data_IF_871283840202
#
_entry.id   IF_871283840202
#
_cell.length_a   1.000
_cell.length_b   1.000
_cell.length_c   1.000
_cell.angle_alpha   90.00
_cell.angle_beta   90.00
_cell.angle_gamma   90.00
#
_symmetry.space_group_name_H-M   'P 1'
#
loop_
_entity.id
_entity.type
_entity.pdbx_description
1 polymer ?
#
# COMPACT_ATOMS: atom_id res chain seq x y z
N UNK A 1 14.92 -20.82 -16.25
CA UNK A 1 14.97 -19.37 -16.10
C UNK A 1 15.45 -18.84 -14.71
N UNK A 2 16.03 -17.72 -14.42
CA UNK A 2 16.06 -16.56 -13.45
C UNK A 2 14.68 -15.85 -13.57
N UNK A 3 14.72 -15.92 -12.39
CA UNK A 3 13.27 -15.15 -12.14
C UNK A 3 13.54 -13.90 -10.92
N UNK A 4 13.21 -12.50 -11.00
CA UNK A 4 13.59 -11.66 -10.04
C UNK A 4 11.74 -10.82 -9.68
N UNK A 5 11.85 -10.54 -8.27
CA UNK A 5 10.47 -9.99 -8.26
C UNK A 5 10.70 -9.16 -7.58
N UNK A 6 10.08 -7.63 -7.23
CA UNK A 6 10.21 -7.10 -5.88
C UNK A 6 8.97 -7.06 -5.10
N UNK A 7 8.11 -8.00 -5.37
CA UNK A 7 7.00 -8.51 -4.36
C UNK A 7 6.96 -10.27 -4.18
N UNK A 8 6.93 -10.80 -2.99
CA UNK A 8 6.67 -11.97 -2.97
C UNK A 8 5.13 -12.61 -2.54
N UNK A 9 4.60 -12.66 -3.63
CA UNK A 9 3.31 -13.07 -3.21
C UNK A 9 3.00 -14.59 -3.07
N UNK A 10 1.64 -14.92 -3.06
CA UNK A 10 1.94 -16.26 -2.81
C UNK A 10 2.24 -16.87 -3.93
N UNK A 11 2.33 -16.74 -5.34
CA UNK A 11 2.77 -17.39 -6.35
C UNK A 11 4.98 -17.50 -6.14
N UNK A 12 5.22 -16.07 -5.62
CA UNK A 12 6.70 -15.89 -5.68
C UNK A 12 6.74 -17.56 -4.92
N UNK A 13 6.80 -16.81 -3.21
CA UNK A 13 6.60 -17.85 -2.41
C UNK A 13 6.59 -19.68 -2.95
N UNK A 14 5.68 -19.69 -3.22
CA UNK A 14 5.61 -20.81 -4.05
C UNK A 14 6.65 -21.69 -5.04
N UNK A 15 7.01 -20.32 -5.92
CA UNK A 15 7.92 -21.01 -6.75
C UNK A 15 9.19 -21.23 -5.96
N UNK A 16 10.03 -20.04 -4.74
CA UNK A 16 11.19 -20.32 -3.98
C UNK A 16 10.81 -21.30 -3.07
N UNK A 17 9.37 -21.84 -2.60
CA UNK A 17 9.80 -22.80 -1.91
C UNK A 17 9.70 -24.59 -2.93
N UNK A 18 9.52 -24.40 -4.31
CA UNK A 18 9.66 -25.23 -4.82
C UNK A 18 10.91 -25.62 -5.02
N UNK A 19 11.84 -24.79 -5.25
CA UNK A 19 13.56 -24.74 -5.79
C UNK A 19 13.55 -24.23 -6.81
N UNK A 20 12.76 -23.07 -7.35
CA UNK A 20 12.46 -22.28 -8.64
C UNK A 20 13.59 -21.12 -8.42
N UNK A 21 14.73 -20.66 -9.25
CA UNK A 21 15.79 -20.05 -9.48
C UNK A 21 14.58 -18.32 -9.40
N UNK A 22 14.49 -17.98 -7.95
CA UNK A 22 14.16 -16.75 -8.12
C UNK A 22 14.33 -16.19 -6.67
N UNK A 23 15.04 -14.65 -7.51
CA UNK A 23 15.53 -13.85 -6.38
C UNK A 23 14.50 -12.48 -5.68
N UNK A 24 14.36 -12.48 -4.65
CA UNK A 24 13.82 -10.42 -4.07
C UNK A 24 14.96 -9.98 -4.81
N UNK A 25 14.18 -8.50 -5.02
CA UNK A 25 14.84 -6.92 -5.51
C UNK A 25 14.27 -6.29 -4.42
N UNK A 26 14.69 -6.12 -3.37
CA UNK A 26 14.52 -4.60 -2.35
C UNK A 26 14.39 -3.10 -2.84
N UNK A 27 13.25 -3.28 -2.75
CA UNK A 27 12.78 -1.15 -2.97
C UNK A 27 11.91 -1.07 -2.68
N UNK A 28 11.41 0.19 -2.63
CA UNK A 28 9.70 0.78 -2.30
C UNK A 28 9.18 0.65 -3.67
N UNK A 29 8.10 0.85 -3.83
CA UNK A 29 7.17 0.24 -5.28
C UNK A 29 7.52 1.70 -5.51
N UNK A 30 7.84 3.34 -5.38
CA UNK A 30 7.91 4.11 -6.09
C UNK A 30 9.32 4.01 -7.26
N UNK A 31 10.28 3.23 -6.51
CA UNK A 31 12.00 2.73 -6.84
C UNK A 31 11.88 2.10 -7.81
N UNK A 32 10.61 1.57 -8.02
CA UNK A 32 10.73 -0.13 -9.21
C UNK A 32 10.90 0.68 -11.16
N UNK A 33 10.21 2.38 -10.71
CA UNK A 33 10.52 2.71 -12.11
C UNK A 33 11.78 2.91 -12.69
N UNK A 34 12.87 3.40 -12.13
CA UNK A 34 14.41 3.57 -12.08
C UNK A 34 14.70 2.28 -12.17
N UNK A 35 14.38 1.09 -11.22
CA UNK A 35 15.45 -0.05 -10.98
C UNK A 35 14.66 -0.82 -12.80
N UNK A 36 13.22 -0.68 -13.15
CA UNK A 36 13.01 -0.38 -14.21
C UNK A 36 14.06 -0.58 -15.26
N UNK A 37 14.09 0.99 -15.56
CA UNK A 37 14.98 1.65 -16.19
C UNK A 37 16.39 1.43 -16.53
N UNK A 38 17.02 0.69 -15.48
CA UNK A 38 18.62 0.38 -15.12
C UNK A 38 18.64 -1.25 -15.72
N UNK A 39 17.57 -1.73 -15.55
CA UNK A 39 17.57 -3.53 -16.17
C UNK A 39 17.36 -3.46 -17.68
N UNK A 40 16.64 -2.37 -18.50
CA UNK A 40 16.41 -2.04 -19.58
C UNK A 40 15.63 -3.25 -20.23
N UNK A 41 14.70 -3.86 -19.81
CA UNK A 41 14.32 -5.26 -20.43
C UNK A 41 13.61 -4.94 -21.78
N UNK A 42 14.22 -6.11 -22.68
CA UNK A 42 14.06 -5.67 -24.25
C UNK A 42 12.62 -6.51 -24.42
N UNK A 43 11.65 -7.02 -23.55
CA UNK A 43 10.39 -7.12 -23.72
C UNK A 43 9.63 -6.67 -22.54
N UNK A 44 8.64 -5.61 -22.38
CA UNK A 44 7.72 -5.47 -21.87
C UNK A 44 6.15 -5.85 -21.81
N UNK A 45 6.16 -6.67 -21.33
CA UNK A 45 4.69 -7.60 -21.43
C UNK A 45 3.46 -7.08 -19.92
N UNK A 46 2.73 -5.36 -20.59
CA UNK A 46 1.33 -5.73 -19.85
C UNK A 46 0.11 -5.73 -20.23
N UNK A 47 -0.51 -5.65 -19.06
CA UNK A 47 -2.31 -5.73 -19.28
C UNK A 47 -3.07 -4.71 -19.63
N UNK A 48 -4.37 -4.46 -20.46
CA UNK A 48 -5.39 -3.22 -20.86
C UNK A 48 -6.38 -3.54 -21.07
N UNK A 49 -7.20 -2.66 -21.13
CA UNK A 49 -8.53 -2.74 -21.33
C UNK A 49 -8.43 -2.80 -23.13
N UNK A 50 -9.48 -3.24 -23.30
CA UNK A 50 -10.23 -3.13 -24.76
C UNK A 50 -9.75 -1.62 -25.77
N UNK A 51 -9.15 -1.45 -26.95
CA UNK A 51 -9.07 -0.07 -27.11
C UNK A 51 -10.28 0.52 -27.83
N UNK A 52 -10.03 1.48 -27.49
CA UNK A 52 -11.11 2.49 -27.97
C UNK A 52 -10.61 3.63 -28.48
N UNK A 53 -11.28 4.14 -29.79
CA UNK A 53 -10.49 5.76 -30.32
C UNK A 53 -8.90 5.12 -30.46
N UNK A 54 -8.44 4.32 -31.01
CA UNK A 54 -7.00 3.85 -31.04
C UNK A 54 -6.29 3.88 -29.66
N UNK A 55 -7.08 3.70 -28.35
CA UNK A 55 -6.05 3.76 -27.61
C UNK A 55 -6.66 2.73 -26.37
N UNK A 56 -5.41 2.15 -25.61
CA UNK A 56 -5.58 1.20 -24.82
C UNK A 56 -5.62 1.39 -23.43
N UNK A 57 -6.28 1.66 -22.15
CA UNK A 57 -6.45 2.16 -21.03
C UNK A 57 -4.93 1.24 -20.63
N UNK A 58 -4.38 1.49 -19.69
CA UNK A 58 -3.38 0.50 -19.01
C UNK A 58 -4.30 0.11 -17.24
N UNK A 59 -5.56 -0.10 -17.40
CA UNK A 59 -6.70 -0.33 -16.58
C UNK A 59 -6.52 -0.10 -15.32
N UNK A 60 -6.01 -1.41 -14.22
CA UNK A 60 -6.28 -1.39 -13.12
C UNK A 60 -4.77 -1.24 -12.45
N UNK A 61 -3.86 -0.69 -13.61
CA UNK A 61 -2.02 -0.61 -13.00
C UNK A 61 -1.47 0.12 -13.62
N UNK A 62 -1.38 1.56 -13.24
CA UNK A 62 0.44 2.37 -13.62
C UNK A 62 1.27 1.77 -13.06
N UNK A 63 1.30 1.86 -12.31
CA UNK A 63 3.04 1.17 -11.29
C UNK A 63 3.94 1.91 -11.47
N UNK A 64 4.89 1.03 -11.81
CA UNK A 64 6.75 1.21 -12.47
C UNK A 64 6.37 1.22 -14.03
N UNK A 65 5.56 0.23 -14.24
CA UNK A 65 5.60 0.57 -16.14
C UNK A 65 5.32 1.59 -16.96
N UNK A 66 4.91 2.89 -16.50
CA UNK A 66 4.08 3.55 -17.25
C UNK A 66 5.29 4.63 -17.92
N UNK A 67 6.56 4.75 -17.23
CA UNK A 67 8.09 5.43 -18.10
C UNK A 67 8.47 4.15 -18.70
N UNK A 68 8.44 3.35 -18.17
CA UNK A 68 9.01 2.07 -19.38
C UNK A 68 8.58 1.89 -20.24
N UNK A 69 7.31 1.83 -20.36
CA UNK A 69 6.48 2.10 -22.04
C UNK A 69 7.07 2.87 -22.98
N UNK A 70 7.13 4.42 -22.52
CA UNK A 70 8.07 5.10 -22.91
C UNK A 70 9.27 5.05 -23.53
N UNK A 71 9.77 4.16 -22.68
CA UNK A 71 11.39 4.19 -23.33
C UNK A 71 10.96 3.15 -24.07
N UNK A 72 10.63 1.71 -24.15
CA UNK A 72 10.08 0.90 -25.19
C UNK A 72 9.87 1.04 -26.42
N UNK A 73 8.75 2.17 -26.10
CA UNK A 73 8.35 2.54 -27.69
C UNK A 73 9.58 3.26 -28.27
N UNK A 74 9.94 4.20 -27.76
CA UNK A 74 11.18 4.83 -28.16
C UNK A 74 12.23 4.95 -28.41
N UNK A 75 12.79 2.87 -28.35
CA UNK A 75 13.89 2.43 -28.88
C UNK A 75 13.80 0.87 -29.56
N UNK A 76 14.14 0.84 -31.15
CA UNK A 76 13.46 -0.17 -32.02
C UNK A 76 13.87 -1.76 -31.34
N UNK A 77 14.77 -2.02 -30.85
CA UNK A 77 15.37 -3.33 -30.47
C UNK A 77 14.79 -3.58 -29.29
N UNK A 78 13.42 -2.41 -29.01
CA UNK A 78 12.79 -3.36 -27.43
C UNK A 78 11.45 -3.43 -28.02
N UNK A 79 10.56 -4.96 -27.27
CA UNK A 79 9.38 -4.97 -27.65
C UNK A 79 7.97 -4.46 -26.57
N UNK A 80 7.01 -3.99 -26.77
CA UNK A 80 6.10 -4.16 -25.79
C UNK A 80 5.02 -4.80 -26.68
N UNK A 81 4.44 -5.55 -25.48
CA UNK A 81 3.35 -6.74 -25.40
C UNK A 81 2.60 -5.90 -24.90
N UNK A 82 1.15 -5.89 -25.46
CA UNK A 82 0.02 -5.32 -24.70
C UNK A 82 -1.15 -6.39 -24.32
N UNK A 83 -1.78 -7.36 -23.18
CA UNK A 83 -2.92 -8.46 -23.51
C UNK A 83 -3.65 -7.23 -23.18
N UNK A 84 -5.12 -7.19 -24.14
CA UNK A 84 -6.41 -6.59 -24.04
C UNK A 84 -7.30 -7.87 -23.39
N UNK A 85 -8.38 -7.50 -22.62
CA UNK A 85 -9.36 -8.31 -22.37
C UNK A 85 -10.53 -7.25 -21.78
N UNK A 86 -11.71 -7.73 -22.19
CA UNK A 86 -13.08 -7.07 -22.17
C UNK A 86 -13.36 -7.20 -20.91
N UNK A 87 -12.66 -8.35 -20.18
CA UNK A 87 -12.94 -7.62 -18.18
C UNK A 87 -12.12 -6.93 -17.51
N UNK A 88 -11.32 -6.43 -18.33
CA UNK A 88 -10.27 -5.36 -17.73
C UNK A 88 -11.00 -3.85 -17.87
N UNK A 89 -11.41 -3.29 -16.76
CA UNK A 89 -12.07 -1.72 -16.76
C UNK A 89 -11.02 -1.04 -17.44
N UNK A 90 -11.54 0.21 -18.31
CA UNK A 90 -11.27 0.97 -18.92
C UNK A 90 -10.92 2.48 -17.47
N UNK A 91 -10.20 2.92 -17.36
CA UNK A 91 -9.34 3.65 -16.15
C UNK A 91 -8.65 4.75 -16.89
N UNK A 92 -8.28 6.09 -15.67
CA UNK A 92 -7.83 6.91 -16.73
C UNK A 92 -6.80 7.81 -15.76
N UNK A 93 -5.89 8.32 -16.20
CA UNK A 93 -5.23 9.05 -15.92
C UNK A 93 -5.47 10.77 -15.77
N UNK A 94 -4.10 11.54 -14.97
CA UNK A 94 -4.76 12.58 -15.19
C UNK A 94 -3.96 13.79 -16.06
N UNK A 95 -4.38 14.02 -17.34
CA UNK A 95 -4.09 15.10 -18.22
C UNK A 95 -3.48 16.33 -17.82
N UNK A 96 -2.37 16.08 -17.40
CA UNK A 96 -1.58 17.08 -17.50
C UNK A 96 -0.88 18.11 -19.01
N UNK A 97 -0.59 19.28 -18.68
CA UNK A 97 -0.16 19.78 -19.36
C UNK A 97 1.50 19.36 -20.13
N UNK A 98 1.12 18.35 -22.12
CA UNK A 98 2.38 17.65 -22.22
C UNK A 98 2.22 16.18 -21.54
N UNK A 99 1.29 15.65 -21.27
CA UNK A 99 0.54 14.27 -21.31
C UNK A 99 1.31 13.42 -20.43
N UNK A 100 1.60 13.73 -19.29
CA UNK A 100 2.94 13.65 -18.21
C UNK A 100 2.33 12.40 -17.76
N UNK A 101 0.83 12.31 -17.09
CA UNK A 101 0.06 11.21 -16.35
C UNK A 101 -1.15 10.80 -17.56
N UNK A 102 -0.52 10.29 -18.40
CA UNK A 102 -1.39 9.67 -19.54
C UNK A 102 -1.54 8.34 -18.90
N UNK A 103 -2.74 7.57 -18.53
CA UNK A 103 -2.53 6.02 -18.50
C UNK A 103 -3.24 5.16 -19.77
N UNK A 104 -2.20 5.21 -20.87
CA UNK A 104 -2.85 4.80 -21.94
C UNK A 104 -1.66 4.53 -23.00
N UNK A 105 -1.95 3.68 -24.08
CA UNK A 105 -0.84 3.25 -24.75
C UNK A 105 -1.74 3.63 -26.27
N UNK A 106 -1.18 4.42 -27.19
CA UNK A 106 -1.64 4.06 -28.64
C UNK A 106 -1.36 2.68 -29.25
N UNK A 107 -2.23 2.33 -30.02
CA UNK A 107 -2.27 0.87 -30.95
C UNK A 107 -1.14 0.89 -31.60
N UNK A 108 -0.70 1.99 -32.77
CA UNK A 108 0.21 2.38 -33.40
C UNK A 108 1.67 1.93 -32.57
N UNK A 109 1.68 2.28 -31.46
CA UNK A 109 2.89 1.72 -30.72
C UNK A 109 3.07 0.46 -30.02
N UNK A 110 2.47 0.22 -30.06
CA UNK A 110 1.79 -1.51 -29.91
C UNK A 110 2.33 -2.59 -30.83
N UNK A 111 3.63 -3.15 -30.28
CA UNK A 111 4.42 -4.73 -31.66
C UNK A 111 3.71 -5.56 -31.27
N UNK A 112 3.31 -5.52 -30.29
CA UNK A 112 1.69 -7.07 -30.40
C UNK A 112 0.72 -6.91 -29.22
N UNK A 113 -0.61 -6.65 -29.94
CA UNK A 113 -1.41 -6.63 -29.44
C UNK A 113 -2.25 -8.26 -29.26
N UNK A 114 -2.36 -8.47 -28.03
CA UNK A 114 -2.51 -10.09 -27.74
C UNK A 114 -4.22 -10.02 -26.95
N UNK A 115 -5.26 -10.16 -27.25
CA UNK A 115 -6.56 -10.49 -27.20
C UNK A 115 -6.95 -11.72 -26.29
N UNK A 116 -7.82 -11.75 -24.78
CA UNK A 116 -7.53 -12.46 -24.16
C UNK A 116 -9.23 -12.82 -23.75
N UNK A 117 -9.94 -13.73 -22.61
CA UNK A 117 -10.80 -13.03 -22.00
C UNK A 117 -10.36 -13.55 -20.23
N UNK A 118 -9.31 -13.01 -19.78
CA UNK A 118 -8.79 -12.72 -18.38
C UNK A 118 -9.77 -12.11 -17.56
N UNK A 119 -9.91 -12.39 -16.66
CA UNK A 119 -10.66 -11.44 -16.09
C UNK A 119 -9.79 -11.08 -14.71
N UNK A 120 -10.06 -9.77 -14.35
CA UNK A 120 -8.57 -9.40 -13.23
C UNK A 120 -8.81 -9.92 -11.98
N UNK A 121 -7.99 -10.27 -11.01
CA UNK A 121 -7.61 -11.10 -10.25
C UNK A 121 -8.81 -10.49 -8.89
N UNK A 122 -9.76 -11.62 -9.04
CA UNK A 122 -10.42 -11.23 -7.29
C UNK A 122 -9.80 -11.36 -6.44
N UNK A 123 -10.00 -9.88 -5.54
CA UNK A 123 -9.75 -10.26 -3.64
C UNK A 123 -11.11 -10.13 -3.13
N UNK A 124 -11.12 -11.17 -2.96
CA UNK A 124 -12.11 -11.21 -1.51
C UNK A 124 -12.37 -10.50 -0.53
N UNK A 125 -13.14 -9.59 -0.08
CA UNK A 125 -13.07 -8.70 1.49
C UNK A 125 -12.73 -9.89 2.51
N UNK A 126 -12.23 -9.19 3.24
CA UNK A 126 -12.18 -10.27 4.18
C UNK A 126 -12.56 -9.90 5.46
N UNK A 127 -13.45 -11.10 6.15
CA UNK A 127 -14.31 -10.19 7.42
C UNK A 127 -13.01 -10.00 8.74
N UNK A 128 -13.27 -9.16 9.00
CA UNK A 128 -12.30 -8.68 10.12
C UNK A 128 -12.71 -9.35 11.65
N UNK A 129 -11.24 -9.51 12.13
CA UNK A 129 -11.68 -10.43 13.36
C UNK A 129 -11.69 -9.56 14.74
N UNK A 130 -12.25 -10.33 15.73
CA UNK A 130 -12.59 -9.54 17.12
C UNK A 130 -11.50 -8.27 17.46
N UNK A 131 -10.20 -8.64 17.23
CA UNK A 131 -9.29 -7.87 17.42
C UNK A 131 -8.55 -6.37 16.60
N UNK A 132 -8.90 -6.98 14.89
CA UNK A 132 -8.89 -5.74 13.43
C UNK A 132 -10.09 -5.14 13.98
N UNK A 133 -11.51 -5.52 14.94
CA UNK A 133 -12.14 -4.34 14.63
C UNK A 133 -12.01 -3.15 15.68
N UNK A 134 -11.32 -3.56 16.92
CA UNK A 134 -10.93 -2.75 18.21
C UNK A 134 -10.16 -2.23 17.60
N UNK A 135 -8.83 -2.75 16.61
CA UNK A 135 -7.66 -1.86 15.84
C UNK A 135 -8.47 -0.69 15.21
N UNK A 136 -9.52 -1.07 14.56
CA UNK A 136 -10.01 -0.28 13.45
C UNK A 136 -11.00 0.68 14.18
N UNK A 137 -11.27 0.78 15.94
CA UNK A 137 -12.25 1.84 16.42
C UNK A 137 -11.25 2.87 17.01
N UNK A 138 -10.14 1.91 17.10
CA UNK A 138 -8.93 3.18 18.07
C UNK A 138 -8.32 3.94 16.60
N UNK A 139 -8.39 3.46 15.66
CA UNK A 139 -7.73 3.99 14.53
C UNK A 139 -8.82 5.00 13.83
N UNK A 140 -9.74 4.73 14.10
CA UNK A 140 -11.07 5.93 13.53
C UNK A 140 -11.13 7.49 14.59
N UNK A 141 -9.94 7.15 15.77
CA UNK A 141 -9.59 8.53 16.55
C UNK A 141 -8.77 9.50 15.92
N UNK A 142 -8.03 8.91 15.06
CA UNK A 142 -7.21 10.15 14.03
C UNK A 142 -7.69 10.15 13.08
N UNK A 143 -8.95 9.70 12.05
CA UNK A 143 -10.17 10.59 11.53
C UNK A 143 -10.96 11.09 11.71
N UNK A 144 -10.67 12.57 11.13
CA UNK A 144 -11.78 13.22 11.15
C UNK A 144 -12.32 13.93 9.72
N UNK A 145 -13.23 14.61 9.86
CA UNK A 145 -13.70 15.20 8.65
C UNK A 145 -12.51 16.45 7.52
N UNK A 146 -12.47 15.86 6.02
CA UNK A 146 -11.54 16.63 5.61
C UNK A 146 -9.79 15.91 5.73
N UNK A 147 -9.78 14.72 6.41
CA UNK A 147 -8.57 13.79 5.91
C UNK A 147 -8.62 13.33 4.81
N UNK A 148 -7.34 13.29 4.19
CA UNK A 148 -6.83 12.81 3.05
C UNK A 148 -6.37 11.28 3.51
N UNK A 149 -7.23 9.87 2.80
CA UNK A 149 -7.03 8.77 3.20
C UNK A 149 -6.24 7.95 2.26
N UNK A 150 -5.05 7.07 2.90
CA UNK A 150 -4.53 6.17 2.42
C UNK A 150 -4.88 4.48 3.18
N UNK A 151 -5.10 3.57 2.43
CA UNK A 151 -5.72 2.12 3.06
C UNK A 151 -5.45 1.04 2.44
N UNK A 152 -4.26 0.23 2.98
CA UNK A 152 -4.36 -1.37 1.89
C UNK A 152 -5.64 -2.38 2.16
N UNK A 153 -5.48 -3.58 1.75
CA UNK A 153 -6.12 -4.91 1.88
C UNK A 153 -6.21 -5.37 3.54
N UNK A 154 -6.94 -5.97 3.73
CA UNK A 154 -7.28 -6.85 4.93
C UNK A 154 -8.51 -6.26 6.05
N UNK A 155 -8.41 -6.83 7.61
CA UNK A 155 -9.87 -6.45 8.38
C UNK A 155 -9.49 -5.28 8.66
N UNK A 156 -8.37 -4.75 9.49
CA UNK A 156 -8.70 -3.74 9.75
C UNK A 156 -9.26 -2.63 8.43
N UNK A 157 -8.27 -2.06 7.19
CA UNK A 157 -8.56 -1.16 6.58
C UNK A 157 -10.14 -1.10 5.64
N UNK A 158 -10.65 -2.49 6.14
CA UNK A 158 -12.48 -2.88 5.50
C UNK A 158 -13.01 -2.24 6.54
N UNK A 159 -12.50 -2.70 7.45
CA UNK A 159 -13.44 -2.49 8.60
C UNK A 159 -13.63 -0.51 8.69
N UNK A 160 -12.75 0.05 8.91
CA UNK A 160 -12.35 1.07 8.63
C UNK A 160 -13.47 2.25 7.78
N UNK A 161 -13.06 1.89 6.43
CA UNK A 161 -14.06 2.59 5.44
C UNK A 161 -15.54 2.30 5.89
N UNK A 162 -15.97 1.01 6.17
CA UNK A 162 -16.87 0.87 6.17
C UNK A 162 -17.93 1.49 7.44
N UNK A 163 -17.01 1.87 7.91
CA UNK A 163 -17.47 2.67 9.30
C UNK A 163 -17.71 3.97 9.16
N UNK A 164 -16.35 4.43 7.99
CA UNK A 164 -16.21 6.24 8.09
C UNK A 164 -17.77 6.28 6.53
N UNK A 165 -18.20 4.79 6.08
CA UNK A 165 -19.20 4.94 5.16
C UNK A 165 -20.81 5.00 5.68
N UNK A 166 -20.43 4.52 6.54
CA UNK A 166 -21.45 4.07 7.53
C UNK A 166 -22.03 5.52 8.89
N UNK A 167 -20.85 6.27 8.98
CA UNK A 167 -20.58 7.42 9.93
C UNK A 167 -21.40 9.13 9.85
N UNK A 168 -20.65 9.28 10.47
CA UNK A 168 -21.87 10.63 10.32
C UNK A 168 -20.87 11.79 9.58
N UNK A 169 -19.24 11.67 9.77
CA UNK A 169 -18.56 12.67 8.68
C UNK A 169 -18.65 12.54 7.49
N UNK A 170 -17.60 13.18 6.76
CA UNK A 170 -17.24 13.54 5.45
C UNK A 170 -15.98 13.95 4.98
N UNK A 171 -16.57 15.01 3.99
CA UNK A 171 -15.67 15.37 3.52
C UNK A 171 -13.96 14.67 3.13
N UNK A 172 -13.68 13.49 2.78
CA UNK A 172 -12.42 12.95 2.68
C UNK A 172 -11.84 12.92 1.26
N UNK A 173 -10.39 13.00 1.06
CA UNK A 173 -9.99 12.82 0.32
C UNK A 173 -9.53 11.33 -0.21
N UNK A 174 -8.86 11.39 -1.14
CA UNK A 174 -8.64 9.81 -1.37
C UNK A 174 -7.06 9.74 -1.62
N UNK A 175 -5.93 9.77 -1.63
CA UNK A 175 -4.60 9.51 -2.09
C UNK A 175 -3.50 7.84 -1.73
N UNK A 176 -4.13 7.07 -2.18
CA UNK A 176 -3.99 5.55 -2.07
C UNK A 176 -2.61 5.04 -2.76
N UNK A 177 -1.64 4.38 -2.40
CA UNK A 177 -1.31 3.36 -3.72
C UNK A 177 -1.87 2.33 -4.38
N UNK A 178 -3.00 1.80 -3.55
CA UNK A 178 -4.13 0.89 -4.15
C UNK A 178 -5.28 1.49 -3.64
N UNK A 179 -6.37 1.45 -4.74
CA UNK A 179 -7.24 1.68 -4.61
C UNK A 179 -8.90 0.60 -4.43
N UNK A 180 -9.50 0.00 -3.28
CA UNK A 180 -9.79 -1.29 -2.87
C UNK A 180 -11.31 -0.87 -2.95
N UNK A 181 -11.89 -1.98 -2.56
CA UNK A 181 -12.82 -2.33 -2.41
C UNK A 181 -14.30 -1.28 -1.70
N UNK A 182 -12.94 -1.05 -0.46
CA UNK A 182 -13.19 -0.29 0.75
C UNK A 182 -13.75 1.04 0.40
N UNK A 183 -12.48 1.73 -0.56
CA UNK A 183 -12.60 2.94 -0.87
C UNK A 183 -14.12 2.97 -1.83
N UNK A 184 -13.94 2.10 -3.05
CA UNK A 184 -15.31 2.36 -3.42
C UNK A 184 -16.48 2.55 -2.47
N UNK A 185 -16.60 1.94 -1.24
CA UNK A 185 -17.98 1.83 -0.98
C UNK A 185 -17.65 3.13 -0.04
N UNK A 186 -17.15 3.75 0.23
CA UNK A 186 -16.84 4.92 0.72
C UNK A 186 -17.19 6.45 0.00
N UNK A 187 -16.97 5.85 -1.81
CA UNK A 187 -17.07 6.95 -2.57
C UNK A 187 -18.70 6.84 -3.02
N UNK A 188 -19.11 6.00 -2.87
CA UNK A 188 -20.82 5.40 -3.33
C UNK A 188 -21.58 6.10 -2.02
N UNK A 189 -20.88 6.21 -0.97
CA UNK A 189 -21.28 6.89 0.10
C UNK A 189 -21.65 8.35 0.56
N UNK A 190 -20.83 9.04 -0.56
CA UNK A 190 -20.91 10.30 -1.10
C UNK A 190 -20.60 10.92 -0.09
N UNK A 191 -19.16 10.91 0.67
CA UNK A 191 -18.32 11.23 1.33
C UNK A 191 -17.21 11.60 0.95
N UNK A 192 -16.95 11.16 0.11
CA UNK A 192 -15.38 11.41 -0.50
C UNK A 192 -15.64 13.08 -1.70
N UNK A 193 -14.80 13.63 -1.21
CA UNK A 193 -15.09 15.21 -2.11
C UNK A 193 -13.72 15.62 -2.42
N UNK A 194 -12.80 14.42 -2.15
CA UNK A 194 -11.36 15.11 -3.05
C UNK A 194 -11.03 16.55 -3.01
N UNK A 195 -11.28 17.23 -1.52
CA UNK A 195 -10.96 18.54 -1.79
C UNK A 195 -9.96 18.87 -0.45
N UNK A 196 -8.40 18.14 -1.53
CA UNK A 196 -7.40 17.78 -0.68
C UNK A 196 -6.41 18.93 -0.49
N UNK A 197 -6.57 20.43 -1.54
CA UNK A 197 -5.80 21.65 -1.60
C UNK A 197 -4.45 20.94 -2.02
N UNK A 198 -4.29 20.11 -2.81
CA UNK A 198 -3.31 19.68 -3.84
C UNK A 198 -3.60 20.15 -5.41
N UNK A 199 -3.01 19.80 -6.15
CA UNK A 199 -2.97 19.05 -7.63
C UNK A 199 -3.77 18.34 -8.10
N UNK A 200 -3.93 17.80 -7.36
CA UNK A 200 -5.39 16.73 -7.54
C UNK A 200 -6.20 16.38 -6.93
N UNK A 201 -6.66 17.80 -6.75
CA UNK A 201 -8.12 17.92 -6.25
C UNK A 201 -8.98 17.76 -7.23
N UNK A 202 -10.16 16.91 -6.57
CA UNK A 202 -11.49 16.74 -6.91
C UNK A 202 -11.73 15.35 -7.63
N UNK A 203 -10.48 14.51 -7.35
CA UNK A 203 -10.59 12.90 -7.89
C UNK A 203 -9.46 12.20 -6.90
N UNK A 204 -9.76 11.27 -6.82
CA UNK A 204 -9.02 10.37 -5.94
C UNK A 204 -7.92 9.91 -6.92
N UNK A 205 -6.58 9.78 -6.13
CA UNK A 205 -5.59 9.50 -6.92
C UNK A 205 -5.26 7.59 -6.36
N UNK A 206 -4.42 7.26 -7.50
CA UNK A 206 -4.28 5.61 -6.69
C UNK A 206 -2.80 5.54 -8.13
N UNK A 207 -2.10 4.15 -8.17
CA UNK A 207 -1.43 3.56 -8.78
C UNK A 207 -1.55 2.70 -9.49
N UNK A 208 -2.71 1.35 -8.52
CA UNK A 208 -3.19 0.74 -9.11
C UNK A 208 -4.29 0.20 -8.22
N UNK A 209 -5.29 -0.56 -8.65
CA UNK A 209 -6.60 -1.20 -8.30
C UNK A 209 -6.69 -2.62 -7.44
N UNK A 210 -6.93 -3.37 -6.75
CA UNK A 210 -7.38 -4.86 -6.69
C UNK A 210 -8.81 -4.94 -5.12
N UNK A 211 -9.47 -5.80 -5.78
CA UNK A 211 -10.65 -6.11 -4.98
C UNK A 211 -11.51 -7.04 -5.32
N UNK A 212 -12.94 -6.60 -4.83
CA UNK A 212 -13.87 -7.54 -5.40
C UNK A 212 -14.00 -7.11 -7.16
N UNK A 213 -15.15 -8.44 -8.37
CA UNK A 213 -15.34 -7.68 -9.40
C UNK A 213 -16.46 -6.50 -9.14
N UNK A 214 -17.26 -6.25 -8.60
CA UNK A 214 -18.00 -5.01 -8.08
C UNK A 214 -17.04 -3.89 -8.03
N UNK A 215 -15.71 -3.94 -8.05
CA UNK A 215 -14.67 -2.84 -7.95
C UNK A 215 -14.63 -2.58 -8.99
N UNK A 216 -14.39 -3.54 -10.12
CA UNK A 216 -13.85 -2.87 -11.75
C UNK A 216 -15.03 -2.57 -12.56
N UNK A 217 -16.01 -3.00 -12.37
CA UNK A 217 -17.55 -2.59 -12.80
C UNK A 217 -17.44 -1.29 -12.38
N UNK A 218 -17.39 -0.47 -10.88
CA UNK A 218 -17.62 0.52 -10.65
C UNK A 218 -16.26 1.49 -11.43
N UNK A 219 -15.49 0.99 -11.59
CA UNK A 219 -14.13 1.98 -12.04
C UNK A 219 -14.32 2.06 -13.56
N UNK A 220 -14.86 1.07 -14.41
CA UNK A 220 -15.17 1.17 -15.69
C UNK A 220 -16.17 2.65 -15.92
N UNK A 221 -14.94 3.76 -16.86
CA UNK A 221 -15.54 4.68 -17.39
C UNK A 221 -16.09 5.57 -15.95
N UNK A 222 -15.30 5.25 -14.83
CA UNK A 222 -14.86 6.41 -13.76
C UNK A 222 -13.94 7.50 -13.98
N UNK A 223 -14.52 9.01 -13.57
CA UNK A 223 -13.90 9.86 -13.75
C UNK A 223 -13.59 10.28 -12.34
N UNK A 224 -13.77 9.92 -11.51
CA UNK A 224 -13.74 10.60 -10.07
C UNK A 224 -12.76 9.55 -9.44
N UNK A 225 -11.78 8.84 -10.34
CA UNK A 225 -10.68 8.44 -9.59
C UNK A 225 -9.58 8.16 -10.69
N UNK A 226 -8.17 8.41 -10.63
CA UNK A 226 -7.33 8.52 -11.48
C UNK A 226 -5.98 7.71 -11.32
N UNK A 227 -5.50 6.85 -12.23
CA UNK A 227 -4.53 5.95 -11.75
C UNK A 227 -2.99 7.03 -12.30
N UNK A 228 -2.08 7.18 -11.97
CA UNK A 228 -0.79 8.08 -12.10
C UNK A 228 -0.12 6.97 -11.95
N UNK A 229 1.36 7.14 -12.16
CA UNK A 229 2.98 6.73 -12.08
C UNK A 229 3.03 6.65 -10.60
N UNK A 230 3.41 5.22 -9.91
CA UNK A 230 4.26 5.03 -8.77
C UNK A 230 5.14 6.05 -7.97
N UNK A 231 6.04 6.77 -9.05
CA UNK A 231 6.72 7.08 -8.54
C UNK A 231 5.99 9.01 -8.30
N UNK A 232 5.29 9.30 -8.68
CA UNK A 232 3.69 10.36 -7.98
C UNK A 232 3.17 10.17 -7.19
N UNK A 233 2.13 8.80 -7.05
CA UNK A 233 1.27 8.53 -6.04
C UNK A 233 2.05 8.42 -4.84
N UNK A 234 3.43 7.50 -4.60
CA UNK A 234 3.94 7.22 -3.40
C UNK A 234 5.29 8.10 -3.57
N UNK A 235 5.04 9.06 -3.86
CA UNK A 235 6.15 10.18 -3.26
C UNK A 235 6.13 10.82 -2.38
N UNK A 236 7.15 10.34 -1.05
CA UNK A 236 6.34 11.20 0.10
C UNK A 236 6.08 12.87 0.14
N UNK A 237 6.82 13.29 -0.64
CA UNK A 237 6.80 15.04 -1.18
C UNK A 237 5.19 15.61 -1.70
N UNK A 238 5.03 14.39 -2.66
CA UNK A 238 3.77 14.76 -2.86
C UNK A 238 2.26 14.28 -2.12
N UNK A 239 2.70 12.64 -1.05
CA UNK A 239 2.01 12.54 0.14
C UNK A 239 1.56 13.63 1.16
N UNK A 240 2.82 14.41 1.10
CA UNK A 240 2.84 15.67 2.19
C UNK A 240 1.82 16.79 1.61
N UNK A 241 1.61 17.22 0.55
CA UNK A 241 0.88 18.33 -0.16
C UNK A 241 -0.36 17.90 0.45
N UNK A 242 -0.91 16.80 0.88
CA UNK A 242 -2.63 16.49 1.49
C UNK A 242 -2.28 16.54 2.67
N UNK A 243 -3.03 17.72 2.94
CA UNK A 243 -3.36 18.04 4.35
C UNK A 243 -4.46 17.07 5.22
N UNK A 244 -3.86 16.87 6.57
CA UNK A 244 -4.33 15.82 7.49
C UNK A 244 -4.32 14.98 6.46
N UNK A 245 -3.40 14.01 6.11
CA UNK A 245 -2.66 12.51 5.66
C UNK A 245 -2.66 11.25 6.43
N UNK A 246 -3.77 10.56 6.47
CA UNK A 246 -3.79 9.25 7.54
C UNK A 246 -3.68 8.33 6.45
N UNK A 247 -2.77 7.92 6.79
CA UNK A 247 -2.15 6.82 6.41
C UNK A 247 -1.80 5.45 7.24
N UNK A 248 -2.68 4.08 7.16
CA UNK A 248 -3.00 2.64 7.22
C UNK A 248 -1.89 1.75 7.36
N UNK A 249 -1.11 1.36 7.46
CA UNK A 249 -0.24 0.36 6.75
C UNK A 249 -0.46 -0.74 8.05
N UNK A 250 -0.52 -2.15 7.70
CA UNK A 250 0.20 -3.24 8.77
C UNK A 250 1.27 -3.35 8.53
N UNK A 251 1.77 -4.09 10.05
CA UNK A 251 2.88 -4.70 10.26
C UNK A 251 3.17 -6.22 11.09
N UNK A 252 4.08 -6.85 10.25
CA UNK A 252 4.21 -8.51 11.21
C UNK A 252 4.55 -8.41 12.57
N UNK A 253 6.37 -7.25 13.04
CA UNK A 253 5.77 -7.23 14.00
C UNK A 253 6.87 -5.74 14.79
N UNK A 254 6.42 -5.20 15.79
CA UNK A 254 7.68 -4.14 16.61
C UNK A 254 8.80 -4.05 17.72
N UNK A 255 9.42 -3.91 17.40
CA UNK A 255 10.50 -3.64 19.24
C UNK A 255 10.12 -2.83 19.89
N UNK A 256 10.48 -2.79 21.23
CA UNK A 256 10.34 -1.84 21.83
C UNK A 256 11.02 -0.43 21.90
N UNK A 257 11.66 -0.68 20.75
CA UNK A 257 12.44 0.89 20.12
C UNK A 257 11.54 1.61 19.09
N UNK A 258 10.80 0.72 18.57
CA UNK A 258 9.75 1.19 17.29
C UNK A 258 9.95 0.84 16.21
N UNK A 259 11.30 -0.09 15.69
CA UNK A 259 11.84 -0.98 14.37
C UNK A 259 10.83 -1.52 13.92
N UNK A 260 9.93 -1.52 13.09
CA UNK A 260 8.61 -2.42 12.51
C UNK A 260 9.36 -3.46 11.45
N UNK A 261 8.99 -4.48 11.43
CA UNK A 261 9.43 -5.70 10.87
C UNK A 261 7.56 -5.57 9.95
N UNK A 262 7.55 -5.46 8.26
CA UNK A 262 6.42 -5.52 7.94
C UNK A 262 6.26 -6.48 6.75
N UNK A 263 7.76 -7.22 5.97
CA UNK A 263 7.86 -7.40 4.79
C UNK A 263 8.57 -9.01 5.25
N UNK A 264 9.04 -9.38 5.82
CA UNK A 264 9.24 -10.36 6.44
C UNK A 264 8.88 -11.08 7.57
N UNK A 265 9.38 -13.04 7.32
CA UNK A 265 8.89 -13.59 8.70
C UNK A 265 10.20 -14.67 9.30
N UNK A 266 10.79 -14.59 10.04
CA UNK A 266 12.05 -15.27 10.48
C UNK A 266 13.46 -14.85 9.69
N UNK A 267 12.97 -13.58 9.44
CA UNK A 267 14.28 -13.52 8.36
C UNK A 267 14.27 -14.16 7.20
N UNK A 268 13.02 -14.46 6.26
CA UNK A 268 12.40 -14.78 5.38
C UNK A 268 11.68 -14.01 4.64
N UNK A 269 11.96 -13.41 3.54
CA UNK A 269 11.25 -12.57 2.39
C UNK A 269 9.06 -13.71 2.41
N UNK A 270 8.48 -12.13 2.55
CA UNK A 270 7.00 -12.81 3.02
C UNK A 270 6.35 -12.09 2.13
N UNK A 271 6.66 -10.52 1.63
CA UNK A 271 5.70 -9.89 0.54
C UNK A 271 6.73 -9.15 0.05
N UNK A 272 6.72 -7.81 -0.25
CA UNK A 272 7.52 -6.95 -0.59
C UNK A 272 7.24 -5.77 0.26
N UNK A 273 8.12 -4.68 0.52
CA UNK A 273 7.99 -3.71 0.81
C UNK A 273 6.89 -2.72 0.92
N UNK A 274 6.90 -2.73 -0.64
CA UNK A 274 5.78 -1.79 -1.48
C UNK A 274 5.83 -0.04 -1.21
N UNK A 275 4.65 0.22 -1.09
CA UNK A 275 4.78 1.62 -0.51
C UNK A 275 4.71 1.84 0.64
N UNK A 276 4.96 0.99 2.17
CA UNK A 276 4.87 0.96 2.80
C UNK A 276 5.85 1.84 3.65
N UNK A 277 6.91 2.40 3.37
CA UNK A 277 7.91 3.34 3.61
C UNK A 277 6.81 4.89 3.20
N UNK A 278 6.72 4.88 2.27
CA UNK A 278 6.39 5.74 1.37
C UNK A 278 5.34 6.74 1.77
N UNK A 279 4.26 5.63 2.47
CA UNK A 279 3.09 6.02 3.20
C UNK A 279 3.13 6.45 5.03
N UNK A 280 4.53 5.63 5.40
CA UNK A 280 4.99 6.00 6.74
C UNK A 280 5.65 7.34 6.42
N UNK A 281 6.50 7.70 5.74
CA UNK A 281 6.77 9.16 5.40
C UNK A 281 6.27 9.98 5.32
N UNK A 282 5.80 10.33 3.94
CA UNK A 282 4.71 10.87 3.36
C UNK A 282 3.60 11.79 4.66
N UNK A 283 3.12 11.07 5.17
CA UNK A 283 2.10 11.78 6.45
C UNK A 283 2.94 11.97 7.49
N UNK A 284 4.11 11.95 8.15
CA UNK A 284 4.85 12.59 8.76
C UNK A 284 5.24 14.16 8.45
N UNK A 285 5.25 14.10 7.23
CA UNK A 285 5.55 15.40 6.39
C UNK A 285 4.04 16.66 6.18
N UNK A 286 3.13 15.71 6.36
CA UNK A 286 1.69 16.74 5.97
C UNK A 286 1.40 17.31 7.08
N UNK A 287 1.01 18.25 7.02
CA UNK A 287 0.22 19.47 7.77
C UNK A 287 -0.92 18.76 8.97
N UNK A 288 -0.98 18.19 9.83
CA UNK A 288 -1.94 17.12 10.75
C UNK A 288 -2.37 16.42 10.26
N UNK A 289 -1.18 15.44 9.32
CA UNK A 289 -0.28 14.14 9.05
C UNK A 289 -0.54 12.77 9.71
N UNK A 290 -0.99 11.79 10.03
CA UNK A 290 -0.50 10.94 10.89
C UNK A 290 -0.25 9.42 10.10
N UNK A 291 0.39 8.64 10.42
CA UNK A 291 0.66 6.93 9.99
C UNK A 291 0.76 6.57 11.34
N UNK A 292 -0.44 5.39 10.87
CA UNK A 292 -0.47 4.51 11.79
C UNK A 292 -0.40 3.24 11.42
N UNK A 293 0.37 2.53 12.56
CA UNK A 293 1.29 1.09 11.97
C UNK A 293 -0.26 0.09 12.60
N UNK A 294 -0.81 -0.45 12.21
CA UNK A 294 -1.74 -1.51 13.01
C UNK A 294 -1.54 -2.84 12.78
N UNK A 295 -1.99 -3.70 13.86
CA UNK A 295 -1.29 -4.87 13.78
C UNK A 295 -1.99 -5.47 15.24
N UNK A 296 -2.54 -6.87 14.97
CA UNK A 296 -2.97 -7.65 16.32
C UNK A 296 -1.78 -7.34 16.93
N UNK A 297 -2.25 -7.58 18.31
CA UNK A 297 -0.90 -7.97 19.50
C UNK A 297 -0.30 -9.01 19.41
N UNK A 298 -0.93 -9.98 19.03
CA UNK A 298 -0.47 -11.69 19.22
C UNK A 298 -0.40 -12.36 17.35
N UNK A 299 -0.05 -13.01 17.71
CA UNK A 299 -0.54 -14.33 16.36
C UNK A 299 0.02 -15.53 16.77
N UNK A 300 -0.67 -16.09 16.31
CA UNK A 300 -0.06 -17.86 16.23
C UNK A 300 0.81 -18.48 15.55
N UNK A 301 1.84 -18.89 16.21
CA UNK A 301 2.72 -19.65 15.58
C UNK A 301 3.60 -21.55 16.00
N UNK A 302 2.70 -22.27 15.20
CA UNK A 302 3.02 -23.94 15.72
C UNK A 302 2.12 -24.23 16.71
N UNK A 303 0.78 -23.34 17.01
CA UNK A 303 0.06 -23.33 17.75
C UNK A 303 0.08 -22.64 19.24
N UNK A 304 1.38 -22.02 19.43
CA UNK A 304 1.93 -21.26 20.53
C UNK A 304 1.27 -19.65 19.99
N UNK A 305 0.76 -19.06 20.78
CA UNK A 305 0.32 -17.50 21.23
C UNK A 305 1.23 -17.50 20.94
N UNK A 306 2.51 -16.08 20.58
CA UNK A 306 3.17 -14.82 20.62
C UNK A 306 2.90 -13.94 20.18
N UNK A 307 4.08 -13.02 21.50
CA UNK A 307 3.75 -11.65 20.88
C UNK A 307 4.11 -11.08 19.81
N UNK A 308 3.24 -10.37 19.03
CA UNK A 308 4.05 -9.04 17.95
C UNK A 308 4.82 -7.97 18.72
N UNK A 309 4.82 -7.27 19.56
CA UNK A 309 5.70 -6.59 20.25
C UNK A 309 6.88 -7.13 21.49
N UNK A 310 7.61 -6.62 20.31
CA UNK A 310 8.78 -7.59 20.82
C UNK A 310 9.98 -6.90 22.04
N UNK A 311 10.57 -7.54 22.83
CA UNK A 311 11.81 -6.69 23.28
C UNK A 311 12.83 -6.19 22.48
N UNK A 312 13.54 -7.01 21.86
CA UNK A 312 13.93 -6.49 20.33
C UNK A 312 13.97 -7.61 19.70
N UNK A 313 14.27 -7.05 18.28
CA UNK A 313 13.78 -8.04 16.94
C UNK A 313 14.67 -9.11 17.08
N UNK A 314 14.78 -10.14 17.19
CA UNK A 314 15.83 -11.41 16.93
C UNK A 314 16.68 -11.44 16.08
N UNK A 315 17.99 -11.89 16.08
CA UNK A 315 18.99 -11.61 15.04
C UNK A 315 18.68 -12.15 13.63
N UNK A 316 18.99 -11.47 12.92
CA UNK A 316 18.75 -11.93 11.39
C UNK A 316 17.84 -10.93 10.67
N UNK A 317 16.61 -10.27 11.52
CA UNK A 317 15.70 -10.18 11.19
C UNK A 317 15.71 -8.68 10.39
N UNK A 318 14.98 -8.68 9.55
CA UNK A 318 14.66 -7.19 8.53
C UNK A 318 13.94 -6.43 8.66
N UNK A 319 14.35 -5.25 8.89
CA UNK A 319 13.48 -3.70 9.61
C UNK A 319 13.03 -3.52 8.16
N UNK A 320 11.94 -3.46 8.52
CA UNK A 320 11.09 -2.49 7.25
C UNK A 320 10.55 -0.84 7.04
N UNK A 321 11.17 -1.08 8.63
CA UNK A 321 10.22 0.60 8.98
C UNK A 321 11.70 0.91 10.30
N UNK A 322 12.14 2.22 10.31
CA UNK A 322 13.51 2.22 10.93
C UNK A 322 12.82 3.12 12.31
N UNK A 323 12.93 3.07 13.34
CA UNK A 323 12.31 3.55 14.47
C UNK A 323 12.33 5.10 14.69
N UNK A 324 13.07 6.25 13.65
CA UNK A 324 12.76 7.62 13.55
C UNK A 324 11.72 8.01 12.75
N UNK A 325 10.95 6.88 12.24
CA UNK A 325 9.68 7.16 11.32
C UNK A 325 8.58 6.79 11.67
N UNK A 326 8.36 6.33 12.64
CA UNK A 326 7.55 5.67 12.95
C UNK A 326 6.81 6.69 14.05
N UNK A 327 5.42 7.15 13.62
CA UNK A 327 4.43 7.81 14.39
C UNK A 327 3.74 7.14 15.58
N UNK A 328 2.62 6.07 15.11
CA UNK A 328 1.59 5.33 15.84
C UNK A 328 1.58 4.22 15.34
N UNK A 329 1.52 3.49 16.52
CA UNK A 329 1.27 2.04 16.75
C UNK A 329 0.46 1.87 17.02
N UNK A 330 -0.81 0.72 17.00
CA UNK A 330 -2.17 0.90 16.86
C UNK A 330 -2.09 -0.95 17.09
N UNK A 331 -2.91 -1.11 18.42
CA UNK A 331 -3.27 -2.77 18.58
C UNK A 331 -4.65 -3.00 19.16
N UNK A 332 -5.07 -3.99 19.55
CA UNK A 332 -6.64 -3.91 20.14
C UNK A 332 -6.74 -3.75 21.41
N UNK A 333 -5.34 -3.42 22.21
CA UNK A 333 -5.26 -2.72 23.57
C UNK A 333 -4.94 -1.60 23.51
N UNK A 334 -4.72 -0.66 22.41
CA UNK A 334 -4.45 1.12 22.39
C UNK A 334 -3.82 1.39 21.65
N UNK A 335 -3.50 2.80 21.65
CA UNK A 335 -2.42 2.95 20.37
C UNK A 335 -1.23 3.44 21.11
N UNK A 336 0.31 3.76 20.87
CA UNK A 336 1.18 4.58 21.03
C UNK A 336 1.82 5.52 20.15
N UNK A 337 1.69 7.15 20.57
CA UNK A 337 2.38 7.81 19.91
C UNK A 337 3.41 8.06 20.06
N UNK A 338 4.13 7.64 18.69
CA UNK A 338 5.73 7.52 19.76
C UNK A 338 6.69 8.75 19.17
N UNK A 339 5.79 9.40 18.18
CA UNK A 339 6.76 10.73 17.75
C UNK A 339 7.21 11.73 19.01
N UNK A 340 8.54 11.95 19.21
CA UNK A 340 8.68 13.15 19.85
C UNK A 340 9.23 12.51 21.01
N UNK A 341 9.16 10.78 21.41
CA UNK A 341 9.37 10.27 22.46
C UNK A 341 11.35 10.12 22.25
N UNK A 342 11.72 9.88 23.86
CA UNK A 342 12.43 9.16 24.26
C UNK A 342 12.77 7.40 23.88
N UNK A 343 13.29 6.80 24.15
CA UNK A 343 13.59 5.43 23.63
C UNK A 343 12.69 4.43 24.91
N UNK A 344 13.11 5.22 26.08
CA UNK A 344 12.47 4.87 27.30
C UNK A 344 11.23 5.00 27.51
N UNK A 345 10.73 6.45 27.20
CA UNK A 345 9.39 6.63 26.80
C UNK A 345 8.46 5.30 25.64
N UNK A 346 9.20 5.31 24.84
CA UNK A 346 8.69 4.20 23.45
C UNK A 346 8.31 3.10 24.13
N UNK A 347 9.33 2.58 24.69
CA UNK A 347 9.42 1.17 25.21
C UNK A 347 8.31 1.08 26.50
N UNK A 348 7.89 1.83 26.95
CA UNK A 348 6.87 1.99 28.03
C UNK A 348 5.30 1.57 27.17
N UNK A 349 4.99 2.96 26.09
CA UNK A 349 4.22 3.09 25.43
C UNK A 349 3.51 1.66 24.55
N UNK A 350 4.82 1.12 24.10
CA UNK A 350 4.45 0.19 23.29
C UNK A 350 4.36 -1.56 24.67
N UNK A 351 5.04 -1.14 25.25
CA UNK A 351 5.14 -2.17 26.35
C UNK A 351 2.77 -2.11 26.88
N UNK A 352 2.85 -1.21 27.14
CA UNK A 352 1.84 -0.51 27.29
C UNK A 352 0.47 -1.41 26.40
N UNK A 353 0.65 -1.05 25.25
CA UNK A 353 -0.47 -1.94 23.74
C UNK A 353 -0.44 -3.26 23.58
N UNK A 354 0.84 -4.16 24.33
CA UNK A 354 0.64 -5.14 24.07
C UNK A 354 -0.20 -6.24 24.96
N UNK A 355 0.02 -7.53 24.75
CA UNK A 355 -1.07 -8.84 25.28
C UNK A 355 -0.79 -8.36 26.66
N UNK A 356 -2.14 -8.60 27.52
CA UNK A 356 -2.09 -8.77 29.05
C UNK A 356 -1.08 -10.19 28.86
N UNK A 357 -0.83 -10.73 29.32
CA UNK A 357 0.39 -12.18 29.31
C UNK A 357 1.58 -11.78 28.96
N UNK A 358 1.86 -10.77 27.70
CA UNK A 358 3.34 -10.08 27.76
C UNK A 358 3.81 -8.89 28.08
N UNK A 359 2.62 -8.51 29.20
CA UNK A 359 3.04 -6.65 29.51
C UNK A 359 4.12 -6.83 30.57
N UNK A 360 3.72 -7.46 30.99
CA UNK A 360 5.10 -7.25 32.44
C UNK A 360 6.39 -7.74 32.52
N UNK A 361 6.20 -8.78 31.47
CA UNK A 361 7.81 -9.12 31.09
C UNK A 361 8.16 -8.16 30.01
N UNK A 362 7.62 -7.50 28.82
CA UNK A 362 7.82 -5.84 28.15
C UNK A 362 8.24 -5.41 29.00
N UNK A 363 7.24 -4.53 30.12
CA UNK A 363 7.54 -3.52 30.96
C UNK A 363 8.79 -3.66 31.72
N UNK A 364 9.16 -5.04 32.42
CA UNK A 364 10.45 -4.96 32.96
C UNK A 364 11.57 -5.24 31.94
N UNK A 365 11.65 -5.59 30.66
CA UNK A 365 12.31 -5.48 29.69
C UNK A 365 12.63 -3.84 29.28
N UNK A 366 11.78 -2.71 29.23
CA UNK A 366 11.49 -1.64 29.23
C UNK A 366 12.26 -0.97 30.07
N UNK A 367 12.52 -1.28 31.22
CA UNK A 367 12.94 -0.70 32.64
C UNK A 367 13.89 -0.78 32.33
N UNK A 368 14.87 -1.63 31.79
CA UNK A 368 16.32 -2.11 31.69
C UNK A 368 16.98 -1.63 30.24
N UNK A 369 16.21 -1.24 29.80
CA UNK A 369 16.75 -0.41 27.99
C UNK A 369 18.07 0.47 28.42
N UNK A 370 18.59 -0.07 27.59
CA UNK A 370 20.04 0.88 27.89
C UNK A 370 19.46 2.45 27.57
N UNK A 371 20.06 3.18 28.48
CA UNK A 371 19.65 5.05 28.55
C UNK A 371 21.37 4.78 27.91
N UNK A 372 21.15 5.23 26.27
CA UNK A 372 22.23 5.31 25.68
C UNK A 372 22.75 7.28 26.36
#
# INVERSE_FOLDING_TARGET
VHLQSGFFGPAERFLRDSGADIDFVPADFRRFAPVLARKKPRVLAIAGAQPVDGWVSLSLHAGATTDEIERVIADPDRVLIVEVSPHFPRTFGADAPGGKYMHRVHVDNINYLVESEREPLNLADVVPTEAEMKIAEIAMQYIHDGCTLQTGIGGVPNHIATQLAAGSGGNYGIHSEMFTSGLMRLHMSGKVTNNKGTAFDGFSVTTFAAGTPDLYTWLHNNNDVRFLPVDVVNSPEIIAQNRNMVAINGAMAVDLSGQVIADSIGGKQFSGIGGHEDFVAGPGLSVGGRSLVCMPSTTVVKGEIVSRILGRLPEGSVVTTPRHQVDVVITEFGAAELSGLSIAERSHELARISHPDFREQLLSTAEVWPAD
#
